data_IF_578752217883
#
_entry.id   IF_578752217883
#
_cell.length_a   1.000
_cell.length_b   1.000
_cell.length_c   1.000
_cell.angle_alpha   90.00
_cell.angle_beta   90.00
_cell.angle_gamma   90.00
#
_symmetry.space_group_name_H-M   'P 1'
#
loop_
_entity.id
_entity.type
_entity.pdbx_description
1 polymer ?
#
# COMPACT_ATOMS: atom_id res chain seq x y z
N UNK A 1 10.88 -40.19 0.34
CA UNK A 1 11.81 -40.13 -0.41
C UNK A 1 10.46 -40.18 -1.70
N UNK A 2 10.31 -39.02 -2.42
CA UNK A 2 9.14 -39.04 -3.11
C UNK A 2 9.63 -37.64 -3.69
N UNK A 3 9.61 -37.49 -5.11
CA UNK A 3 9.61 -36.90 -5.80
C UNK A 3 8.49 -35.52 -6.25
N UNK A 4 9.45 -33.93 -6.48
CA UNK A 4 8.74 -33.12 -7.30
C UNK A 4 7.15 -33.07 -7.92
N UNK A 5 6.79 -32.22 -7.84
CA UNK A 5 6.14 -31.03 -8.70
C UNK A 5 5.36 -29.96 -8.39
N UNK A 6 6.33 -28.78 -8.85
CA UNK A 6 5.19 -27.79 -9.15
C UNK A 6 5.85 -27.15 -11.05
N UNK A 7 4.60 -27.39 -12.05
CA UNK A 7 5.28 -26.99 -13.26
C UNK A 7 4.56 -25.94 -13.68
N UNK A 8 5.24 -24.70 -14.37
CA UNK A 8 5.25 -23.91 -15.12
C UNK A 8 4.12 -24.24 -16.44
N UNK A 9 3.12 -23.33 -16.17
CA UNK A 9 1.64 -23.09 -17.50
C UNK A 9 2.39 -21.95 -18.19
N UNK A 10 3.01 -22.08 -19.52
CA UNK A 10 3.52 -21.22 -20.80
C UNK A 10 2.34 -21.45 -21.51
N UNK A 11 1.37 -20.58 -21.70
CA UNK A 11 0.69 -20.36 -23.19
C UNK A 11 2.01 -20.40 -24.51
N UNK A 12 1.75 -21.07 -25.52
CA UNK A 12 2.01 -21.17 -26.73
C UNK A 12 1.45 -20.65 -28.05
N UNK A 13 1.56 -19.56 -28.32
CA UNK A 13 1.46 -18.98 -29.84
C UNK A 13 2.00 -19.83 -31.14
N UNK A 14 1.89 -20.50 -31.72
CA UNK A 14 2.26 -20.49 -33.22
C UNK A 14 2.29 -19.57 -33.90
N UNK A 15 3.59 -18.73 -34.07
CA UNK A 15 3.60 -18.14 -35.51
C UNK A 15 4.61 -18.52 -36.56
N UNK A 16 4.43 -18.97 -37.92
CA UNK A 16 5.04 -19.61 -38.91
C UNK A 16 6.60 -18.44 -39.28
N UNK A 17 7.44 -18.73 -39.73
CA UNK A 17 8.44 -17.91 -39.78
C UNK A 17 8.43 -17.99 -41.65
N UNK A 18 9.81 -16.18 -41.74
CA UNK A 18 9.85 -16.00 -42.94
C UNK A 18 11.49 -15.47 -42.32
N UNK A 19 12.04 -15.98 -42.87
CA UNK A 19 13.78 -15.80 -42.52
C UNK A 19 13.91 -13.72 -43.76
N UNK A 20 14.63 -12.69 -43.01
CA UNK A 20 15.32 -11.54 -42.65
C UNK A 20 16.41 -11.32 -42.11
N UNK A 21 17.31 -11.50 -42.30
CA UNK A 21 18.61 -11.07 -41.68
C UNK A 21 19.04 -9.53 -41.99
N UNK A 22 18.91 -9.05 -40.29
CA UNK A 22 19.24 -7.90 -40.10
C UNK A 22 19.71 -7.30 -38.51
N UNK A 23 21.11 -7.15 -38.75
CA UNK A 23 21.74 -6.89 -37.37
C UNK A 23 21.24 -5.30 -36.90
N UNK A 24 19.87 -5.08 -36.00
CA UNK A 24 20.03 -4.05 -35.77
C UNK A 24 19.76 -4.68 -34.28
N UNK A 25 20.90 -4.07 -33.57
CA UNK A 25 21.16 -4.17 -31.24
C UNK A 25 19.49 -3.66 -31.20
N UNK A 26 19.21 -4.25 -29.88
CA UNK A 26 18.03 -3.71 -29.42
C UNK A 26 18.59 -2.25 -28.31
N UNK A 27 18.35 -1.13 -28.91
CA UNK A 27 18.38 0.17 -28.52
C UNK A 27 17.77 0.06 -26.57
N UNK A 28 18.57 -0.05 -25.77
CA UNK A 28 18.05 0.30 -24.72
C UNK A 28 17.53 1.18 -24.82
N UNK A 29 15.98 1.16 -24.95
CA UNK A 29 15.33 2.19 -24.18
C UNK A 29 15.87 2.48 -22.77
N UNK A 30 16.88 3.56 -22.57
CA UNK A 30 16.66 4.27 -21.18
C UNK A 30 15.42 5.09 -21.10
N UNK A 31 14.56 4.85 -19.89
CA UNK A 31 13.56 5.86 -19.47
C UNK A 31 13.96 6.59 -18.92
N UNK A 32 14.70 8.04 -19.71
CA UNK A 32 15.01 8.96 -19.28
C UNK A 32 13.42 9.83 -18.85
N UNK A 33 13.40 9.54 -18.06
CA UNK A 33 11.63 10.18 -17.18
C UNK A 33 12.48 11.44 -17.27
N UNK A 34 11.90 12.50 -18.02
CA UNK A 34 11.60 14.06 -17.83
C UNK A 34 12.15 14.29 -16.43
N UNK A 35 12.90 14.82 -15.74
CA UNK A 35 13.50 15.58 -15.07
C UNK A 35 12.32 17.43 -15.12
N UNK A 36 11.03 17.28 -14.47
CA UNK A 36 10.95 18.87 -14.02
C UNK A 36 11.24 18.71 -12.76
N UNK A 37 12.46 19.54 -12.96
CA UNK A 37 13.06 20.20 -11.73
C UNK A 37 11.86 21.43 -11.47
N UNK A 38 11.30 21.41 -10.09
CA UNK A 38 11.18 22.90 -9.90
C UNK A 38 12.10 23.11 -8.68
N UNK A 39 12.73 23.70 -9.47
CA UNK A 39 13.65 25.04 -9.40
C UNK A 39 13.26 25.57 -7.71
N UNK A 40 14.09 25.59 -7.08
CA UNK A 40 14.94 26.03 -5.65
C UNK A 40 14.44 25.74 -4.32
N UNK A 41 15.11 25.36 -3.44
CA UNK A 41 14.55 25.05 -2.37
C UNK A 41 14.56 23.62 -2.05
N UNK A 42 15.12 23.06 -1.30
CA UNK A 42 14.91 21.40 -0.16
C UNK A 42 16.15 20.21 -0.58
N UNK A 43 17.02 19.88 -1.57
CA UNK A 43 17.44 19.28 -2.09
C UNK A 43 18.84 18.43 -1.06
N UNK A 44 19.63 19.32 -0.72
CA UNK A 44 20.80 19.35 -0.38
C UNK A 44 20.80 17.93 0.68
N UNK A 45 19.89 17.92 1.85
CA UNK A 45 19.82 16.84 2.85
C UNK A 45 18.68 15.59 3.02
N UNK A 46 17.62 15.86 1.84
CA UNK A 46 17.17 14.85 1.57
C UNK A 46 16.90 13.85 0.49
N UNK A 47 16.75 12.57 0.76
CA UNK A 47 17.38 12.05 -0.02
C UNK A 47 15.98 10.57 0.46
N UNK A 48 15.97 9.85 -0.36
CA UNK A 48 15.16 8.35 -1.23
C UNK A 48 13.95 8.88 -2.09
N UNK A 49 13.92 8.14 -2.62
CA UNK A 49 13.07 7.77 -3.89
C UNK A 49 12.10 6.42 -4.03
N UNK A 50 12.16 5.65 -2.98
CA UNK A 50 11.34 4.33 -2.91
C UNK A 50 9.80 4.62 -2.59
N UNK A 51 9.02 5.38 -2.67
CA UNK A 51 7.45 5.83 -2.68
C UNK A 51 7.45 5.17 -1.30
N UNK A 52 5.72 5.49 -0.96
CA UNK A 52 5.48 5.68 0.33
C UNK A 52 4.30 4.10 0.65
N UNK A 53 3.52 4.06 -0.37
CA UNK A 53 2.50 2.83 -0.43
C UNK A 53 2.23 2.46 -1.64
N UNK A 54 2.18 1.22 -1.52
CA UNK A 54 1.11 0.49 -2.90
C UNK A 54 0.67 -0.84 -2.77
N UNK A 55 -0.64 -0.71 -3.36
CA UNK A 55 -2.21 -1.59 -3.26
C UNK A 55 -1.95 -2.54 -4.44
N UNK A 56 -1.59 -3.77 -4.55
CA UNK A 56 -2.25 -4.32 -6.06
C UNK A 56 -3.29 -4.67 -6.37
N UNK A 57 -3.87 -4.91 -7.50
CA UNK A 57 -5.16 -5.03 -7.73
C UNK A 57 -5.00 -6.41 -8.90
N UNK A 58 -6.21 -7.50 -7.90
CA UNK A 58 -6.32 -8.68 -8.33
C UNK A 58 -7.71 -8.96 -8.93
N UNK A 59 -8.05 -10.26 -9.24
CA UNK A 59 -9.06 -10.87 -9.73
C UNK A 59 -9.21 -12.47 -9.26
N UNK A 60 -10.65 -12.83 -9.13
CA UNK A 60 -11.20 -14.35 -8.96
C UNK A 60 -12.36 -14.64 -9.29
N UNK A 61 -12.60 -15.95 -9.38
CA UNK A 61 -13.97 -15.97 -9.50
C UNK A 61 -14.54 -17.22 -8.56
N UNK A 62 -16.07 -17.39 -8.36
CA UNK A 62 -16.67 -17.88 -7.35
C UNK A 62 -17.86 -18.99 -8.87
N UNK A 63 -18.38 -20.13 -8.41
CA UNK A 63 -19.48 -20.50 -9.20
C UNK A 63 -20.85 -20.02 -8.90
N UNK A 64 -20.99 -19.46 -7.82
CA UNK A 64 -22.53 -19.19 -7.36
C UNK A 64 -22.35 -17.55 -6.75
N UNK A 65 -23.15 -16.54 -6.57
CA UNK A 65 -23.15 -15.77 -5.64
C UNK A 65 -23.86 -16.37 -4.34
N UNK A 66 -22.82 -15.58 -3.69
CA UNK A 66 -23.34 -16.60 -2.00
C UNK A 66 -21.74 -17.38 -1.94
N UNK A 67 -20.98 -18.20 -2.80
CA UNK A 67 -20.13 -18.47 -2.63
C UNK A 67 -18.60 -17.58 -1.80
N UNK A 68 -18.24 -18.62 -1.30
CA UNK A 68 -16.45 -17.43 -0.30
C UNK A 68 -15.58 -17.87 -1.36
N UNK A 69 -14.35 -16.94 -1.48
CA UNK A 69 -13.09 -17.41 -2.08
C UNK A 69 -11.87 -16.75 -1.09
N UNK A 70 -11.45 -17.20 -1.19
CA UNK A 70 -9.85 -16.59 -0.60
C UNK A 70 -9.53 -15.61 -1.58
N UNK A 71 -8.88 -14.34 -1.22
CA UNK A 71 -8.52 -13.40 -2.29
C UNK A 71 -7.02 -12.77 -1.55
N UNK A 72 -6.23 -12.28 -2.11
CA UNK A 72 -4.64 -12.19 -2.05
C UNK A 72 -4.41 -10.91 -2.51
N UNK A 73 -4.21 -9.86 -1.58
CA UNK A 73 -3.51 -8.14 -1.84
C UNK A 73 -1.59 -8.67 -1.72
N UNK A 74 -0.87 -7.98 -2.41
CA UNK A 74 0.27 -7.72 -2.23
C UNK A 74 0.42 -5.73 -1.88
N UNK A 75 0.78 -5.17 -0.63
CA UNK A 75 1.16 -4.20 -0.13
C UNK A 75 2.28 -3.83 0.22
N UNK A 76 2.58 -2.98 -0.22
CA UNK A 76 3.80 -2.36 -0.17
C UNK A 76 3.98 -1.20 1.13
N UNK A 77 4.83 -0.92 2.16
CA UNK A 77 5.02 0.29 2.30
C UNK A 77 6.27 0.67 2.70
N UNK A 78 6.97 1.76 2.96
CA UNK A 78 7.79 2.34 3.38
C UNK A 78 7.58 3.75 4.16
N UNK A 79 8.52 3.80 5.41
CA UNK A 79 8.84 5.17 6.38
C UNK A 79 9.08 6.21 5.61
N UNK A 80 7.99 7.15 5.87
CA UNK A 80 7.93 8.95 5.01
C UNK A 80 9.17 9.21 5.67
N UNK A 81 9.71 9.25 6.74
CA UNK A 81 10.79 10.02 7.32
C UNK A 81 11.91 8.82 7.99
N UNK A 82 12.68 9.27 8.05
CA UNK A 82 14.10 8.96 9.08
C UNK A 82 14.88 9.76 9.28
N UNK A 83 15.40 10.33 9.85
CA UNK A 83 16.80 11.03 10.22
C UNK A 83 17.95 10.28 10.55
N UNK A 84 19.17 11.09 9.85
CA UNK A 84 20.20 10.66 10.37
C UNK A 84 20.69 11.07 11.92
N UNK A 85 20.35 11.67 12.64
CA UNK A 85 20.27 12.32 13.45
C UNK A 85 19.34 11.38 15.07
N UNK A 86 18.62 10.65 14.01
CA UNK A 86 17.22 9.50 14.82
C UNK A 86 16.81 10.76 15.70
N UNK A 87 16.48 11.88 15.71
CA UNK A 87 15.95 13.07 16.19
C UNK A 87 14.03 13.14 15.80
N UNK A 88 14.01 12.89 14.33
CA UNK A 88 12.91 13.17 13.26
C UNK A 88 12.29 12.04 12.83
N UNK A 89 11.77 11.35 13.04
CA UNK A 89 11.17 9.84 12.41
C UNK A 89 9.47 9.59 12.11
N UNK A 90 9.27 9.52 11.22
CA UNK A 90 8.14 8.91 11.31
C UNK A 90 7.77 7.15 11.79
N UNK A 91 6.83 7.51 12.57
CA UNK A 91 6.45 5.66 12.60
C UNK A 91 4.95 5.07 12.50
N UNK A 92 4.85 3.98 11.80
CA UNK A 92 3.44 3.65 12.12
C UNK A 92 3.09 4.09 10.62
N UNK A 93 2.54 2.71 9.43
CA UNK A 93 1.91 2.79 8.51
C UNK A 93 0.81 1.76 8.87
N UNK A 94 -0.32 2.21 8.13
CA UNK A 94 -1.31 1.35 8.19
C UNK A 94 -2.12 0.81 7.08
N UNK A 95 -3.10 -0.73 7.17
CA UNK A 95 -3.43 -0.77 5.71
C UNK A 95 -5.27 -1.69 6.47
N UNK A 96 -5.49 -0.89 5.83
CA UNK A 96 -6.71 -0.73 5.73
C UNK A 96 -7.75 -1.49 5.20
N UNK A 97 -8.49 -2.50 5.71
CA UNK A 97 -9.31 -3.97 5.17
C UNK A 97 -10.86 -3.91 5.52
N UNK A 98 -12.13 -3.95 4.49
CA UNK A 98 -13.20 -3.97 5.12
C UNK A 98 -13.41 -4.89 5.78
N UNK A 99 -14.39 -5.01 7.00
CA UNK A 99 -14.71 -5.75 7.97
C UNK A 99 -15.50 -6.98 7.03
N UNK A 100 -15.98 -6.79 5.51
CA UNK A 100 -16.37 -8.46 5.34
C UNK A 100 -15.76 -8.84 4.72
N UNK A 101 -14.36 -8.93 5.22
CA UNK A 101 -13.20 -9.87 4.67
C UNK A 101 -12.92 -10.17 6.10
N UNK A 102 -13.12 -11.71 6.25
CA UNK A 102 -13.02 -12.83 7.03
C UNK A 102 -11.37 -13.28 7.04
N UNK A 103 -10.97 -14.12 8.70
CA UNK A 103 -9.34 -15.02 8.36
C UNK A 103 -8.46 -14.04 7.92
N UNK A 104 -8.16 -12.46 8.15
CA UNK A 104 -7.60 -11.99 7.81
C UNK A 104 -6.25 -12.02 8.50
N UNK A 105 -5.22 -12.65 7.35
CA UNK A 105 -3.78 -13.30 7.40
C UNK A 105 -2.96 -11.88 6.70
N UNK A 106 -1.64 -11.34 7.27
CA UNK A 106 -0.78 -10.60 7.04
C UNK A 106 0.55 -11.08 7.30
N UNK A 107 1.23 -11.88 5.67
CA UNK A 107 2.48 -12.37 6.27
C UNK A 107 3.39 -10.92 4.98
N UNK A 108 4.65 -10.93 6.11
CA UNK A 108 5.92 -10.28 5.38
C UNK A 108 6.74 -11.02 4.51
N UNK A 109 6.61 -11.06 2.72
CA UNK A 109 7.57 -11.66 2.40
C UNK A 109 8.51 -11.06 1.55
N UNK A 110 8.74 -9.17 1.77
CA UNK A 110 9.82 -8.66 1.66
C UNK A 110 10.13 -7.96 2.85
N UNK A 111 11.62 -7.38 3.03
CA UNK A 111 12.31 -6.65 3.81
C UNK A 111 13.12 -6.24 3.46
N UNK A 112 13.21 -4.74 3.39
CA UNK A 112 15.25 -3.97 3.07
C UNK A 112 16.45 -4.50 3.97
N UNK A 113 17.21 -4.21 2.99
CA UNK A 113 18.76 -4.69 3.51
C UNK A 113 19.32 -4.03 4.40
N UNK A 114 19.35 -4.28 5.49
CA UNK A 114 20.57 -3.96 6.26
C UNK A 114 21.97 -3.41 5.60
N UNK A 115 22.41 -1.65 6.22
CA UNK A 115 23.55 -1.34 5.48
C UNK A 115 23.71 -0.69 4.00
N UNK A 116 22.66 -0.85 3.25
CA UNK A 116 22.81 -0.53 2.05
C UNK A 116 22.75 0.88 1.97
N UNK A 117 23.28 1.58 1.09
CA UNK A 117 23.59 2.89 0.80
C UNK A 117 22.11 3.20 0.94
N UNK A 118 21.92 4.69 1.65
CA UNK A 118 20.45 5.34 1.60
C UNK A 118 20.51 6.39 0.44
N UNK A 119 21.60 6.97 0.60
CA UNK A 119 21.71 7.84 -0.82
C UNK A 119 21.06 7.45 -1.83
N UNK A 120 20.91 5.52 -2.64
CA UNK A 120 20.41 5.82 -3.58
C UNK A 120 18.91 5.46 -3.70
N UNK A 121 18.60 6.05 -4.62
CA UNK A 121 17.17 5.70 -5.37
C UNK A 121 16.57 4.78 -5.18
N UNK A 122 17.31 3.50 -4.56
CA UNK A 122 16.64 2.27 -4.17
C UNK A 122 16.95 1.65 -3.06
N UNK A 123 16.56 0.96 -2.10
CA UNK A 123 17.34 0.11 -0.69
C UNK A 123 17.20 -1.02 -1.31
N UNK A 124 17.81 -2.05 -1.65
CA UNK A 124 17.60 -3.19 -1.67
C UNK A 124 16.79 -4.52 -1.07
N UNK A 125 15.76 -4.78 -1.05
CA UNK A 125 14.81 -6.06 -0.62
C UNK A 125 15.46 -7.44 -0.63
N UNK A 126 15.00 -8.28 0.78
CA UNK A 126 15.47 -9.47 0.46
C UNK A 126 13.97 -10.52 0.90
N UNK A 127 13.70 -11.34 0.05
CA UNK A 127 12.85 -11.96 0.32
C UNK A 127 12.61 -12.81 2.06
N UNK A 128 11.73 -12.64 2.64
CA UNK A 128 11.25 -13.10 3.91
C UNK A 128 10.21 -14.20 3.85
N UNK A 129 10.35 -15.25 4.60
CA UNK A 129 9.15 -15.48 5.11
C UNK A 129 8.22 -15.71 6.57
N UNK A 130 7.66 -14.50 6.88
CA UNK A 130 7.78 -14.09 8.05
C UNK A 130 5.86 -13.72 8.29
N UNK A 131 5.04 -15.23 8.79
CA UNK A 131 4.00 -14.47 9.44
C UNK A 131 3.50 -13.31 10.95
N UNK A 132 3.51 -11.89 10.29
CA UNK A 132 3.40 -10.93 11.22
C UNK A 132 2.24 -11.55 11.95
N UNK A 133 2.75 -11.02 13.64
CA UNK A 133 1.44 -11.55 14.60
C UNK A 133 0.36 -10.32 14.32
N UNK A 134 -0.71 -10.17 14.34
CA UNK A 134 -1.80 -8.96 14.83
C UNK A 134 -2.16 -9.56 16.11
N UNK A 135 -2.48 -8.47 16.83
CA UNK A 135 -2.94 -8.26 18.35
C UNK A 135 -4.05 -7.52 18.45
N UNK A 136 -4.84 -7.22 19.34
CA UNK A 136 -5.93 -6.26 19.64
C UNK A 136 -5.89 -5.20 20.77
N UNK A 137 -4.44 -4.50 20.94
CA UNK A 137 -3.84 -3.69 21.13
C UNK A 137 -2.56 -3.24 21.64
N UNK A 138 -2.40 -1.72 21.68
CA UNK A 138 -1.14 -1.24 22.16
C UNK A 138 0.17 -2.74 22.90
N UNK A 139 -0.40 -2.37 23.98
CA UNK A 139 0.19 -3.19 25.39
C UNK A 139 -0.11 -4.59 24.74
N UNK A 140 -0.25 -5.15 24.22
CA UNK A 140 0.08 -6.80 23.54
C UNK A 140 1.30 -6.64 22.45
N UNK A 141 1.49 -5.29 21.92
CA UNK A 141 2.18 -4.91 20.91
C UNK A 141 4.21 -5.96 20.44
N UNK A 142 4.66 -5.87 19.99
CA UNK A 142 5.78 -6.94 20.58
C UNK A 142 6.71 -6.26 18.51
N UNK A 143 7.91 -6.27 19.26
CA UNK A 143 8.52 -5.71 17.95
C UNK A 143 9.53 -7.05 17.54
N UNK A 144 10.23 -7.12 16.16
CA UNK A 144 10.70 -7.83 15.95
C UNK A 144 12.12 -7.87 15.11
N UNK A 145 13.39 -7.58 16.19
CA UNK A 145 14.68 -6.82 15.52
C UNK A 145 15.19 -8.01 14.40
N UNK A 146 14.71 -9.09 14.12
CA UNK A 146 15.22 -9.66 12.70
C UNK A 146 14.26 -9.05 11.88
N UNK A 147 13.27 -9.19 11.80
CA UNK A 147 12.26 -8.43 10.28
C UNK A 147 12.18 -7.03 10.72
N UNK A 148 12.94 -6.07 11.19
CA UNK A 148 12.22 -4.45 11.36
C UNK A 148 10.97 -3.99 11.38
N UNK A 149 10.18 -5.30 11.97
CA UNK A 149 8.68 -5.09 11.78
C UNK A 149 7.95 -4.57 13.76
N UNK A 150 7.43 -4.21 13.92
CA UNK A 150 6.54 -4.27 14.98
C UNK A 150 4.76 -5.40 14.35
N UNK A 151 4.39 -6.37 15.80
CA UNK A 151 2.90 -6.90 15.17
C UNK A 151 2.19 -5.62 14.58
N UNK A 152 1.12 -5.95 13.67
CA UNK A 152 -0.03 -5.48 13.50
C UNK A 152 -0.87 -5.12 14.93
N UNK A 153 -1.16 -3.85 15.10
CA UNK A 153 -2.51 -3.41 15.82
C UNK A 153 -3.51 -3.44 15.50
N UNK A 154 -4.68 -4.02 15.87
CA UNK A 154 -6.27 -3.89 15.05
C UNK A 154 -6.43 -3.37 15.59
N UNK A 155 -7.65 -1.96 15.32
CA UNK A 155 -8.33 -1.07 15.16
C UNK A 155 -8.14 -0.42 17.22
N UNK A 156 -6.45 -0.26 16.85
CA UNK A 156 -6.03 0.63 17.95
C UNK A 156 -6.42 1.80 18.89
N UNK A 157 -7.93 2.65 18.04
CA UNK A 157 -8.35 3.50 18.20
C UNK A 157 -10.01 3.44 18.47
N UNK A 158 -10.27 2.24 18.38
CA UNK A 158 -11.93 1.69 18.09
C UNK A 158 -12.15 1.41 16.79
N UNK A 159 -13.51 1.98 16.48
CA UNK A 159 -14.18 1.71 14.98
C UNK A 159 -13.87 3.58 14.55
N UNK A 160 -14.16 3.05 13.01
CA UNK A 160 -14.26 4.54 12.25
C UNK A 160 -15.46 5.10 12.98
N UNK A 161 -16.74 4.72 13.01
CA UNK A 161 -17.86 5.64 13.35
C UNK A 161 -17.47 6.34 14.94
N UNK A 162 -16.30 5.40 15.71
CA UNK A 162 -15.87 6.22 17.10
C UNK A 162 -14.43 7.04 17.14
N UNK A 163 -14.30 7.44 16.06
CA UNK A 163 -13.27 8.10 16.05
C UNK A 163 -13.17 9.38 15.90
N UNK A 164 -13.37 9.43 17.20
CA UNK A 164 -13.22 11.35 17.96
C UNK A 164 -11.63 12.00 17.89
N UNK A 165 -11.39 12.10 16.63
CA UNK A 165 -10.58 13.28 16.44
C UNK A 165 -10.09 12.83 15.09
N UNK A 166 -10.19 12.18 14.16
CA UNK A 166 -9.58 11.40 12.92
C UNK A 166 -8.71 11.08 13.21
N UNK A 167 -8.17 10.07 13.80
CA UNK A 167 -6.88 9.41 14.35
C UNK A 167 -6.81 8.52 13.23
N UNK A 168 -7.30 7.55 12.45
CA UNK A 168 -7.11 7.24 11.14
C UNK A 168 -7.14 7.58 10.34
N UNK A 169 -7.68 9.19 9.88
CA UNK A 169 -7.28 10.11 9.06
C UNK A 169 -8.20 9.67 7.57
N UNK A 170 -9.35 8.87 7.85
CA UNK A 170 -10.22 8.56 6.46
C UNK A 170 -11.78 9.15 6.94
N UNK A 171 -12.59 9.14 6.10
CA UNK A 171 -13.79 9.61 5.70
C UNK A 171 -14.21 8.08 5.42
N UNK A 172 -15.58 7.53 5.98
CA UNK A 172 -16.79 6.49 5.28
C UNK A 172 -17.13 7.12 4.01
N UNK A 173 -16.98 5.65 3.08
CA UNK A 173 -17.57 5.90 2.00
C UNK A 173 -19.08 6.56 1.69
N UNK A 174 -18.95 7.61 0.71
CA UNK A 174 -20.26 8.17 0.52
C UNK A 174 -21.40 7.58 -0.08
N UNK A 175 -21.50 6.49 -0.42
CA UNK A 175 -22.30 5.07 -0.66
C UNK A 175 -22.63 4.94 0.38
N UNK A 176 -24.41 4.14 0.24
CA UNK A 176 -25.23 3.88 1.78
C UNK A 176 -24.10 2.42 2.40
N UNK A 177 -24.88 2.31 2.93
CA UNK A 177 -24.95 0.58 3.26
C UNK A 177 -23.13 0.42 3.18
N UNK A 178 -22.49 0.68 3.55
CA UNK A 178 -20.92 0.34 3.30
C UNK A 178 -20.38 0.20 5.21
N UNK A 179 -19.62 -1.05 4.70
CA UNK A 179 -19.25 -1.56 5.92
C UNK A 179 -18.19 -1.05 6.69
N UNK A 180 -18.24 -1.89 8.35
CA UNK A 180 -17.56 -1.17 9.05
C UNK A 180 -15.79 -1.22 8.45
N UNK A 181 -14.61 -0.47 8.40
CA UNK A 181 -12.96 -1.11 8.19
C UNK A 181 -12.44 -1.73 9.69
N UNK A 182 -11.44 -2.71 9.43
CA UNK A 182 -10.47 -2.95 10.02
C UNK A 182 -9.37 -2.04 9.62
N UNK A 183 -8.52 -1.43 10.72
CA UNK A 183 -7.01 -0.83 10.66
C UNK A 183 -6.05 -1.66 11.36
N UNK A 184 -5.45 -1.92 10.86
CA UNK A 184 -4.06 -2.72 11.05
C UNK A 184 -2.74 -1.98 10.85
N UNK A 185 -2.35 -1.15 12.00
CA UNK A 185 -1.42 -0.22 12.41
C UNK A 185 0.09 -1.14 12.75
N UNK A 186 1.26 -0.73 12.22
CA UNK A 186 2.77 -1.10 12.20
C UNK A 186 3.72 -0.39 12.12
N UNK A 187 4.67 -0.65 13.22
CA UNK A 187 5.89 -0.12 13.12
C UNK A 187 6.81 -0.64 12.04
N UNK A 188 7.23 0.13 11.26
CA UNK A 188 8.37 -0.06 10.01
C UNK A 188 9.32 0.22 10.62
N UNK A 189 10.80 -0.16 10.85
CA UNK A 189 11.94 -0.22 12.05
C UNK A 189 13.37 -0.22 11.31
N UNK A 190 13.03 -0.01 9.91
CA UNK A 190 13.75 0.05 9.09
C UNK A 190 13.68 0.74 8.04
N UNK A 191 14.62 1.61 6.92
CA UNK A 191 14.61 2.50 5.80
C UNK A 191 14.20 1.38 4.41
N UNK A 192 13.52 1.55 3.86
CA UNK A 192 13.50 0.89 2.65
C UNK A 192 11.88 0.31 2.75
N UNK A 193 11.57 -0.48 1.16
CA UNK A 193 10.75 -1.28 1.04
C UNK A 193 10.08 -2.21 1.90
N UNK A 194 8.53 -2.49 2.47
CA UNK A 194 8.57 -3.66 3.46
C UNK A 194 7.06 -4.16 2.39
N UNK A 195 7.18 -5.55 1.87
CA UNK A 195 6.26 -5.82 0.78
C UNK A 195 5.25 -7.14 2.21
N UNK A 196 4.32 -7.26 2.05
CA UNK A 196 3.24 -7.65 2.86
C UNK A 196 2.28 -8.03 1.94
N UNK A 197 1.99 -9.68 2.24
CA UNK A 197 0.98 -10.68 1.44
C UNK A 197 -0.12 -10.59 2.24
N UNK A 198 -1.47 -9.77 2.06
CA UNK A 198 -2.51 -9.59 3.10
C UNK A 198 -3.62 -11.00 1.65
N UNK A 199 -3.88 -12.05 2.87
CA UNK A 199 -4.79 -12.55 2.37
C UNK A 199 -6.32 -12.54 3.24
N UNK A 200 -7.30 -13.01 2.91
CA UNK A 200 -8.50 -12.94 3.50
C UNK A 200 -9.78 -13.89 2.86
N UNK A 201 -10.99 -14.24 3.62
CA UNK A 201 -11.99 -15.45 2.85
C UNK A 201 -13.03 -13.77 2.84
N UNK A 202 -13.47 -13.41 1.56
CA UNK A 202 -15.29 -12.89 0.91
C UNK A 202 -16.10 -13.95 0.77
N UNK A 203 -17.32 -13.34 0.86
CA UNK A 203 -18.37 -13.88 0.17
C UNK A 203 -18.98 -13.00 -1.38
N UNK A 204 -19.13 -13.77 -2.50
CA UNK A 204 -19.34 -12.87 -3.46
C UNK A 204 -20.79 -12.70 -3.35
N UNK A 205 -21.03 -11.24 -3.43
CA UNK A 205 -22.48 -11.11 -3.34
C UNK A 205 -23.44 -10.53 -4.67
N UNK A 206 -22.82 -10.03 -5.43
CA UNK A 206 -23.24 -10.20 -6.76
C UNK A 206 -22.42 -10.93 -7.87
N UNK A 207 -22.72 -10.60 -9.41
CA UNK A 207 -22.28 -11.20 -10.54
C UNK A 207 -20.95 -10.52 -10.43
N UNK A 208 -20.51 -9.13 -10.08
CA UNK A 208 -19.49 -8.61 -9.80
C UNK A 208 -19.13 -7.91 -8.51
N UNK A 209 -18.37 -8.57 -7.40
CA UNK A 209 -17.96 -8.14 -6.60
C UNK A 209 -16.84 -7.12 -6.06
N UNK A 210 -16.76 -6.06 -5.85
CA UNK A 210 -15.39 -5.32 -5.69
C UNK A 210 -14.97 -5.17 -3.75
N UNK A 211 -13.68 -5.77 -3.70
CA UNK A 211 -13.41 -5.92 -2.43
C UNK A 211 -12.12 -4.60 -2.13
N UNK A 212 -11.88 -3.99 -2.06
CA UNK A 212 -11.06 -2.88 -2.03
C UNK A 212 -10.05 -2.47 -0.82
N UNK A 213 -8.70 -2.61 -0.94
CA UNK A 213 -8.01 -2.49 0.41
C UNK A 213 -7.46 -1.22 0.07
N UNK A 214 -6.94 -0.59 1.22
CA UNK A 214 -5.74 1.29 1.28
C UNK A 214 -4.94 0.82 2.36
N UNK A 215 -3.85 1.80 1.96
CA UNK A 215 -2.75 1.29 2.89
C UNK A 215 -2.07 2.78 3.11
N UNK A 216 -0.92 2.97 3.78
CA UNK A 216 -0.80 4.15 4.02
C UNK A 216 0.85 4.31 5.11
N UNK A 217 1.34 5.56 4.90
CA UNK A 217 2.70 5.70 5.86
C UNK A 217 2.45 6.64 6.45
N UNK A 218 1.48 7.63 6.99
CA UNK A 218 1.27 8.85 7.25
C UNK A 218 0.95 8.85 8.89
N UNK A 219 1.44 8.35 9.69
CA UNK A 219 0.37 7.91 11.00
C UNK A 219 1.14 8.71 11.85
N UNK A 220 2.62 9.06 12.64
CA UNK A 220 2.93 9.35 13.52
C UNK A 220 4.05 10.36 13.21
N UNK A 221 4.90 11.36 13.84
CA UNK A 221 5.95 12.36 13.69
C UNK A 221 6.45 11.89 15.27
N UNK A 222 7.45 11.59 15.02
CA UNK A 222 8.25 10.76 16.41
C UNK A 222 9.45 11.44 16.76
N UNK A 223 9.73 11.98 18.08
CA UNK A 223 11.31 12.76 18.65
C UNK A 223 12.31 11.64 18.53
N UNK A 224 12.01 10.58 18.66
CA UNK A 224 12.79 9.33 18.64
C UNK A 224 12.54 8.31 17.77
N UNK A 225 13.23 7.24 17.17
CA UNK A 225 12.93 6.06 17.42
C UNK A 225 12.18 5.17 18.28
N UNK A 226 11.55 4.41 17.49
CA UNK A 226 10.49 3.59 18.70
C UNK A 226 10.41 2.63 17.94
N UNK A 227 9.41 1.26 18.72
CA UNK A 227 9.01 0.06 18.26
C UNK A 227 7.49 0.14 18.28
N UNK A 228 6.96 -0.34 17.43
CA UNK A 228 5.61 -0.13 16.73
C UNK A 228 4.96 1.27 15.81
N UNK A 229 3.90 1.73 15.93
CA UNK A 229 3.54 2.34 15.01
C UNK A 229 3.80 3.97 15.55
N UNK A 230 3.96 3.82 16.91
CA UNK A 230 4.08 5.22 17.46
C UNK A 230 2.65 6.09 18.22
N UNK A 231 2.34 6.74 19.39
CA UNK A 231 1.35 7.03 19.99
C UNK A 231 1.74 8.47 20.28
N UNK A 232 0.52 9.21 21.01
CA UNK A 232 0.92 10.28 22.03
C UNK A 232 1.55 9.88 23.28
N UNK A 233 1.22 8.96 23.77
CA UNK A 233 1.74 8.55 25.16
C UNK A 233 3.64 8.73 24.93
N UNK A 234 3.89 8.15 23.70
CA UNK A 234 5.43 8.12 23.66
C UNK A 234 6.13 9.54 23.26
N UNK A 235 5.15 10.57 22.89
CA UNK A 235 5.18 12.36 22.65
C UNK A 235 5.57 12.26 21.06
N UNK A 236 4.87 11.13 20.25
CA UNK A 236 4.78 11.31 18.99
C UNK A 236 3.18 12.14 18.70
N UNK A 237 3.43 13.01 17.61
CA UNK A 237 2.57 14.00 17.39
C UNK A 237 1.44 13.07 15.73
N UNK A 238 0.35 13.24 16.50
CA UNK A 238 -0.53 12.30 14.81
C UNK A 238 -0.22 13.65 13.79
N UNK A 239 -0.09 12.46 12.68
CA UNK A 239 -0.14 13.18 10.95
C UNK A 239 -1.56 13.51 10.83
N UNK A 240 -2.17 13.02 11.53
CA UNK A 240 -3.95 12.69 11.15
C UNK A 240 -4.60 14.05 11.99
N UNK A 241 -3.72 14.74 12.60
CA UNK A 241 -4.12 16.23 13.18
C UNK A 241 -4.18 17.54 11.71
N UNK A 242 -2.96 16.81 10.97
CA UNK A 242 -2.95 17.63 9.59
C UNK A 242 -3.81 17.56 8.28
N UNK A 243 -4.57 18.43 7.88
CA UNK A 243 -5.67 17.68 6.75
C UNK A 243 -4.88 17.84 5.60
N UNK A 244 -3.80 18.06 5.14
CA UNK A 244 -2.65 17.65 4.35
C UNK A 244 -2.00 15.63 4.03
N UNK A 245 -2.34 15.63 6.00
CA UNK A 245 -1.66 14.04 5.26
C UNK A 245 -3.01 12.78 6.12
N UNK A 246 -4.48 13.54 5.87
CA UNK A 246 -5.79 12.44 5.60
C UNK A 246 -6.09 12.18 4.18
N UNK A 247 -6.28 10.95 3.77
CA UNK A 247 -6.25 10.16 2.71
C UNK A 247 -8.07 10.48 2.28
N UNK A 248 -9.09 10.65 3.10
CA UNK A 248 -10.07 11.26 2.79
C UNK A 248 -11.14 9.88 2.79
N UNK A 249 -11.89 10.17 1.90
CA UNK A 249 -13.18 9.09 1.48
C UNK A 249 -12.10 7.67 1.41
N UNK A 250 -12.66 6.80 2.28
CA UNK A 250 -12.42 5.28 1.77
C UNK A 250 -13.26 4.62 0.45
N UNK A 251 -12.75 3.54 -0.04
CA UNK A 251 -13.43 3.18 -1.49
C UNK A 251 -14.19 2.24 -1.24
N UNK A 252 -15.75 2.72 -1.94
CA UNK A 252 -16.77 1.79 -1.80
C UNK A 252 -16.31 -0.29 -1.77
N UNK A 253 -17.05 -0.60 -0.97
CA UNK A 253 -17.39 -1.95 -1.04
C UNK A 253 -18.78 -2.46 -1.14
N UNK A 254 -18.71 -3.55 -1.96
CA UNK A 254 -19.51 -4.33 -2.68
C UNK A 254 -20.39 -4.76 -1.46
N UNK A 255 -22.04 -4.61 -1.26
CA UNK A 255 -22.19 -5.97 0.29
C UNK A 255 -23.66 -6.16 -0.04
N UNK A 256 -23.65 -7.22 0.57
CA UNK A 256 -24.92 -7.67 0.37
C UNK A 256 -26.10 -6.86 0.41
N UNK A 257 -25.80 -6.38 1.67
CA UNK A 257 -27.08 -5.00 2.38
C UNK A 257 -27.54 -4.15 1.66
N UNK A 258 -26.35 -3.35 0.15
CA UNK A 258 -26.53 -2.74 -0.22
C UNK A 258 -28.22 -3.20 -1.28
N UNK A 259 -28.95 -1.61 -1.47
CA UNK A 259 -29.68 -1.88 -2.34
C UNK A 259 -29.05 -2.58 -3.92
N UNK A 260 -29.83 -2.50 -4.74
CA UNK A 260 -29.29 -2.95 -6.52
C UNK A 260 -29.20 -1.88 -7.09
N UNK A 261 -29.96 -0.27 -6.99
CA UNK A 261 -29.13 0.43 -7.10
C UNK A 261 -27.58 0.80 -6.86
N UNK A 262 -27.63 1.24 -5.40
CA UNK A 262 -26.10 1.37 -4.56
C UNK A 262 -25.29 0.15 -5.02
N UNK A 263 -25.33 -1.00 -5.45
CA UNK A 263 -24.42 -2.33 -6.11
C UNK A 263 -23.87 -1.82 -7.29
N UNK A 264 -24.81 -1.76 -7.80
CA UNK A 264 -24.46 -1.51 -9.55
C UNK A 264 -23.91 0.01 -9.83
N UNK A 265 -24.40 1.40 -9.15
CA UNK A 265 -23.41 2.65 -8.99
C UNK A 265 -21.74 2.78 -8.55
N UNK A 266 -21.62 1.37 -7.58
CA UNK A 266 -20.40 0.89 -7.21
C UNK A 266 -19.33 0.05 -8.04
N UNK A 267 -20.46 -0.91 -8.91
CA UNK A 267 -19.75 -1.54 -10.14
C UNK A 267 -19.64 -0.74 -10.85
N UNK A 268 -20.10 0.00 -11.36
CA UNK A 268 -19.80 1.29 -12.70
C UNK A 268 -18.48 1.77 -12.10
N UNK A 269 -18.58 2.17 -10.93
CA UNK A 269 -17.64 3.23 -10.71
C UNK A 269 -16.00 2.40 -10.89
N UNK A 270 -16.21 1.33 -10.18
CA UNK A 270 -14.81 0.11 -10.32
C UNK A 270 -14.81 0.05 -12.04
N UNK A 271 -15.72 0.15 -12.56
CA UNK A 271 -15.25 -0.12 -14.43
C UNK A 271 -14.89 0.55 -15.02
N UNK A 272 -15.02 2.02 -14.43
CA UNK A 272 -14.48 2.69 -15.24
C UNK A 272 -13.19 3.78 -14.19
N UNK A 273 -12.59 3.45 -13.05
CA UNK A 273 -11.76 3.71 -12.43
C UNK A 273 -11.15 3.02 -12.01
N UNK A 274 -11.09 1.04 -12.16
CA UNK A 274 -10.65 0.99 -11.91
C UNK A 274 -9.23 0.11 -12.61
N UNK A 275 -8.23 0.38 -12.33
CA UNK A 275 -7.00 -0.31 -13.18
C UNK A 275 -5.79 -1.50 -12.87
N UNK A 276 -5.11 -1.33 -13.35
CA UNK A 276 -4.68 -2.70 -12.60
C UNK A 276 -3.47 -2.05 -11.77
N UNK A 277 -3.48 -1.03 -11.77
CA UNK A 277 -2.19 -0.45 -10.52
C UNK A 277 -3.39 -0.08 -9.74
N UNK A 278 -4.45 -0.30 -9.21
CA UNK A 278 -4.95 0.18 -8.74
C UNK A 278 -6.66 0.98 -8.59
N UNK A 279 -7.10 1.53 -7.78
CA UNK A 279 -8.76 2.52 -7.89
C UNK A 279 -8.54 3.89 -7.63
N UNK A 280 -8.85 4.38 -8.61
CA UNK A 280 -8.42 6.24 -9.36
C UNK A 280 -9.22 7.02 -8.41
N UNK A 281 -9.12 7.80 -8.61
CA UNK A 281 -10.31 8.98 -8.25
C UNK A 281 -11.19 8.91 -7.16
N UNK A 282 -10.75 7.83 -5.85
CA UNK A 282 -11.43 7.96 -4.75
C UNK A 282 -10.79 9.05 -3.95
N UNK A 283 -11.17 9.86 -2.39
CA UNK A 283 -10.26 10.33 -2.02
C UNK A 283 -9.43 10.76 -2.16
N UNK A 284 -8.27 11.10 -1.93
CA UNK A 284 -7.17 11.93 -1.66
C UNK A 284 -5.90 11.12 -2.33
N UNK A 285 -6.22 9.78 -2.09
CA UNK A 285 -4.77 8.73 -3.06
C UNK A 285 -4.99 8.44 -4.48
N UNK A 286 -3.87 9.00 -4.97
CA UNK A 286 -3.57 8.36 -6.33
C UNK A 286 -3.56 6.92 -6.77
N UNK A 287 -3.35 6.41 -7.35
CA UNK A 287 -3.44 5.06 -7.95
C UNK A 287 -1.60 5.02 -7.66
N UNK A 288 -0.91 3.88 -7.07
CA UNK A 288 0.55 3.89 -7.38
C UNK A 288 1.07 2.73 -8.88
N UNK A 289 1.91 2.88 -9.52
CA UNK A 289 2.23 2.48 -10.49
C UNK A 289 2.65 0.88 -10.00
N UNK A 290 2.26 0.25 -10.17
CA UNK A 290 2.98 -1.50 -10.34
C UNK A 290 3.85 -1.86 -11.17
N UNK A 291 5.04 -1.68 -10.73
CA UNK A 291 6.19 -1.62 -11.86
C UNK A 291 6.87 -3.14 -11.18
N UNK A 292 6.44 -4.20 -10.52
CA UNK A 292 6.75 -5.50 -10.41
C UNK A 292 8.36 -5.37 -9.86
N UNK A 293 8.84 -4.32 -9.11
CA UNK A 293 9.43 -4.47 -7.73
C UNK A 293 9.36 -4.29 -6.77
N UNK A 294 10.07 -4.86 -5.65
CA UNK A 294 9.98 -4.80 -4.56
C UNK A 294 10.81 -4.36 -3.50
N UNK A 295 11.76 -3.75 -4.48
CA UNK A 295 13.30 -2.68 -3.41
C UNK A 295 12.84 -1.28 -3.48
N UNK A 296 11.60 -1.14 -4.48
CA UNK A 296 11.16 0.28 -4.43
C UNK A 296 9.20 0.41 -5.12
N UNK A 297 8.85 1.31 -4.70
CA UNK A 297 7.24 1.60 -4.69
C UNK A 297 7.22 3.01 -6.14
N UNK A 298 5.96 2.82 -7.03
CA UNK A 298 6.36 3.34 -8.40
C UNK A 298 6.11 4.67 -7.95
N UNK A 299 5.57 5.11 -8.74
CA UNK A 299 5.26 6.77 -9.13
C UNK A 299 3.78 6.73 -8.82
N UNK A 300 2.79 7.77 -8.67
CA UNK A 300 1.22 7.81 -8.85
C UNK A 300 0.84 8.09 -10.38
N UNK A 301 -0.12 7.05 -11.32
CA UNK A 301 -0.48 7.63 -12.11
C UNK A 301 -1.04 8.19 -12.51
N UNK A 302 -2.04 9.02 -11.51
CA UNK A 302 -2.56 10.06 -11.66
C UNK A 302 -1.83 11.45 -10.37
N UNK A 303 -2.10 12.50 -10.77
CA UNK A 303 -1.93 13.54 -10.13
C UNK A 303 -1.90 13.54 -8.79
N UNK A 304 -0.82 13.92 -7.50
CA UNK A 304 -0.87 13.60 -6.36
C UNK A 304 -1.83 14.21 -5.42
N UNK A 305 -2.57 14.59 -5.20
CA UNK A 305 -3.54 15.45 -4.22
C UNK A 305 -2.45 15.96 -2.87
N UNK A 306 -1.83 17.34 -3.16
CA UNK A 306 -1.22 17.84 -1.65
C UNK A 306 -0.11 17.58 -1.63
N UNK A 307 0.63 17.32 -2.42
CA UNK A 307 2.36 17.30 -2.29
C UNK A 307 2.65 17.18 -0.81
N UNK A 308 2.40 16.03 -0.45
CA UNK A 308 2.51 15.61 1.04
C UNK A 308 3.49 15.61 1.35
N UNK A 309 4.92 15.33 1.01
CA UNK A 309 6.04 15.41 1.33
C UNK A 309 6.36 17.30 1.33
N UNK A 310 5.96 17.80 0.38
CA UNK A 310 6.38 19.23 0.48
C UNK A 310 5.76 20.13 1.83
N UNK A 311 4.35 19.61 2.40
CA UNK A 311 3.69 19.87 3.48
C UNK A 311 4.00 19.39 4.55
N UNK A 312 5.03 18.34 4.96
CA UNK A 312 5.75 17.78 5.75
C UNK A 312 6.56 18.77 5.63
N UNK A 313 7.73 18.69 5.14
CA UNK A 313 9.02 19.58 4.96
C UNK A 313 8.94 20.85 5.38
N UNK A 314 7.77 21.55 4.90
CA UNK A 314 7.50 22.81 5.05
C UNK A 314 6.93 22.62 7.00
N UNK A 315 6.18 21.79 7.03
CA UNK A 315 5.59 21.86 8.43
C UNK A 315 6.23 21.78 9.43
N UNK A 316 7.58 20.53 9.72
CA UNK A 316 8.36 19.93 10.52
C UNK A 316 9.95 21.17 10.45
N UNK A 317 9.71 21.59 9.22
CA UNK A 317 11.14 22.75 9.04
C UNK A 317 12.20 22.10 8.50
N UNK A 318 12.10 20.98 8.38
CA UNK A 318 13.34 19.81 8.21
C UNK A 318 14.62 20.37 7.02
N UNK A 319 14.36 21.19 5.87
CA UNK A 319 14.71 21.52 5.08
C UNK A 319 15.33 23.38 5.53
N UNK A 320 14.93 23.48 6.99
CA UNK A 320 16.34 24.55 7.72
C UNK A 320 17.08 24.15 8.58
N UNK A 321 17.43 22.89 8.35
CA UNK A 321 18.44 21.87 9.19
C UNK A 321 19.57 21.48 8.32
N UNK A 322 20.54 22.11 7.67
CA UNK A 322 21.34 21.56 7.21
C UNK A 322 22.50 20.48 7.64
N UNK A 323 22.02 20.56 8.87
CA UNK A 323 23.16 19.57 9.12
C UNK A 323 22.11 18.02 9.64
N UNK A 324 21.30 17.97 9.02
CA UNK A 324 20.75 16.90 9.13
C UNK A 324 20.05 15.76 8.32
N UNK A 325 20.92 14.96 7.86
CA UNK A 325 19.92 14.50 6.37
C UNK A 325 19.17 13.64 7.03
N UNK A 326 18.16 13.47 5.65
CA UNK A 326 16.29 12.94 6.23
C UNK A 326 16.38 11.94 4.99
N UNK A 327 15.72 10.77 5.28
CA UNK A 327 15.90 9.37 3.87
C UNK A 327 14.36 8.84 4.23
N UNK A 328 13.75 8.70 3.25
CA UNK A 328 12.23 8.17 2.99
C UNK A 328 11.68 8.25 1.73
N UNK A 329 10.26 7.82 1.66
CA UNK A 329 9.21 8.67 0.68
C UNK A 329 8.99 9.65 0.45
N UNK A 330 10.21 10.90 0.80
CA UNK A 330 10.15 12.19 0.43
C UNK A 330 10.25 12.54 -0.58
N UNK A 331 11.23 11.94 -1.79
CA UNK A 331 11.43 12.90 -3.28
C UNK A 331 10.81 11.70 -4.34
N UNK A 332 9.31 12.03 -4.42
CA UNK A 332 8.30 11.14 -5.26
C UNK A 332 7.20 11.81 -6.37
N UNK A 333 6.90 11.39 -7.18
CA UNK A 333 5.45 11.56 -8.00
C UNK A 333 4.20 10.88 -6.95
N UNK A 334 4.69 10.31 -5.76
CA UNK A 334 3.78 9.55 -5.04
C UNK A 334 3.06 9.99 -3.60
N UNK A 335 2.26 9.89 -3.20
CA UNK A 335 1.50 10.12 -2.48
C UNK A 335 1.26 10.05 -0.83
N UNK A 336 1.80 9.15 -0.91
CA UNK A 336 2.50 8.10 0.35
C UNK A 336 1.02 7.25 0.70
N UNK A 337 -0.16 6.97 -0.25
CA UNK A 337 -1.20 6.44 0.08
C UNK A 337 -1.72 6.06 -1.42
N UNK A 338 -1.96 4.57 -0.92
CA UNK A 338 -2.75 3.69 -2.48
C UNK A 338 -3.83 2.72 -2.25
N UNK A 339 -4.70 2.73 -2.73
CA UNK A 339 -5.81 1.73 -3.16
C UNK A 339 -6.07 0.69 -4.45
N UNK A 340 -5.86 -0.29 -3.95
CA UNK A 340 -6.34 -1.50 -4.52
C UNK A 340 -7.67 -2.15 -4.44
N UNK A 341 -7.67 -3.16 -5.56
CA UNK A 341 -9.23 -4.20 -4.70
C UNK A 341 -8.92 -5.58 -5.34
N UNK A 342 -9.93 -6.51 -5.20
CA UNK A 342 -10.17 -7.95 -5.45
C UNK A 342 -11.17 -7.59 -6.33
N UNK A 343 -11.51 -7.72 -7.54
CA UNK A 343 -12.63 -7.99 -8.42
C UNK A 343 -13.25 -9.57 -8.35
N UNK A 344 -14.25 -9.84 -8.38
CA UNK A 344 -14.55 -11.31 -7.79
C UNK A 344 -16.20 -11.39 -8.73
N UNK A 345 -15.66 -12.12 -9.63
CA UNK A 345 -16.31 -12.15 -10.95
C UNK A 345 -17.37 -14.08 -10.52
N UNK A 346 -18.06 -14.42 -11.08
CA UNK A 346 -18.67 -16.03 -11.46
C UNK A 346 -17.57 -16.33 -12.70
N UNK A 347 -17.29 -17.59 -12.24
CA UNK A 347 -16.29 -18.24 -13.49
C UNK A 347 -17.31 -18.55 -14.29
N UNK A 348 -16.58 -18.59 -16.00
CA UNK A 348 -17.00 -19.02 -17.16
C UNK A 348 -17.23 -20.42 -17.06
N UNK A 349 -17.85 -21.17 -17.94
CA UNK A 349 -18.28 -22.38 -17.86
C UNK A 349 -16.53 -23.14 -18.03
N UNK A 350 -15.90 -22.53 -18.50
CA UNK A 350 -14.77 -23.20 -19.02
C UNK A 350 -14.10 -23.34 -17.90
N UNK A 351 -14.01 -22.49 -16.83
CA UNK A 351 -12.94 -22.28 -15.95
C UNK A 351 -13.01 -23.71 -14.72
N UNK A 352 -14.39 -24.37 -14.63
CA UNK A 352 -14.63 -25.63 -13.70
C UNK A 352 -14.21 -26.47 -14.08
N UNK A 353 -13.15 -26.81 -15.39
CA UNK A 353 -13.18 -27.56 -15.77
C UNK A 353 -11.19 -27.64 -15.83
N UNK A 354 -10.53 -27.33 -14.69
CA UNK A 354 -9.07 -28.04 -14.60
C UNK A 354 -8.62 -28.11 -13.37
#
# INVERSE_FOLDING_TARGET
MVLNRFAQRAAAAVAVGVLGVGFLSPSSVSATGGRTYSSNVFTDTVHGFWGGANCDTGSSCVKEVGDETQVTWQVQLSPLVMSEDHIQTTRGAQIMIPSTVKDVSIKLTHMPIEGADLEESLVPAKMVDYQVPIVDSVEELTDNDTYKVSSFVKNPHGSLADDEGALYGVEPSSFEEQPEWDFYQIGLNAPGSFTFEVTGTVEAVGEDTYVPIRAENMLWKCAREGGGPGSAEEGCLSLKEYDWARTGELPPVTTAEQSAETRKAIVDLYAEQGTKHGLTGVGTCAATADIGRFDTIGSDIESPVGDRYQKYAKTFNIHLNPAVNYYGALLGSEDNCDQGFQHITLCSDEDVVS
#
